data_IF_495433906197
#
_entry.id   IF_495433906197
#
_cell.length_a   1.000
_cell.length_b   1.000
_cell.length_c   1.000
_cell.angle_alpha   90.00
_cell.angle_beta   90.00
_cell.angle_gamma   90.00
#
_symmetry.space_group_name_H-M   'P 1'
#
loop_
_entity.id
_entity.type
_entity.pdbx_description
1 polymer ?
#
# COMPACT_ATOMS: atom_id res chain seq x y z
N UNK A 1 31.53 14.88 -7.38
CA UNK A 1 31.05 13.23 -7.47
C UNK A 1 29.73 13.81 -6.18
N UNK A 2 28.59 14.24 -7.27
CA UNK A 2 27.70 14.75 -6.62
C UNK A 2 27.00 13.68 -6.22
N UNK A 3 26.42 13.55 -4.85
CA UNK A 3 25.49 12.34 -3.99
C UNK A 3 23.76 12.73 -4.98
N UNK A 4 23.61 11.81 -5.21
CA UNK A 4 22.14 12.00 -5.82
C UNK A 4 21.88 11.53 -4.44
N UNK A 5 20.93 12.63 -4.12
CA UNK A 5 19.75 12.53 -2.98
C UNK A 5 18.94 12.10 -3.84
N UNK A 6 18.47 10.52 -3.55
CA UNK A 6 17.08 10.08 -3.77
C UNK A 6 15.69 10.95 -3.55
N UNK A 7 15.64 11.95 -4.16
CA UNK A 7 14.64 13.02 -2.95
C UNK A 7 13.39 12.04 -3.76
N UNK A 8 12.47 11.72 -2.83
CA UNK A 8 11.43 11.04 -2.92
C UNK A 8 10.75 12.30 -3.13
N UNK A 9 10.20 11.61 -4.75
CA UNK A 9 8.85 12.38 -4.88
C UNK A 9 7.33 13.46 -4.05
N UNK A 10 7.30 14.14 -4.54
CA UNK A 10 6.42 14.96 -3.73
C UNK A 10 4.21 13.43 -3.67
N UNK A 11 4.36 12.85 -4.72
CA UNK A 11 3.99 11.88 -5.01
C UNK A 11 3.91 10.52 -3.96
N UNK A 12 5.04 10.50 -3.76
CA UNK A 12 5.68 9.38 -2.43
C UNK A 12 5.49 9.92 -1.50
N UNK A 13 6.22 11.15 -0.90
CA UNK A 13 6.03 11.76 0.44
C UNK A 13 4.76 11.75 1.01
N UNK A 14 3.66 12.11 -0.12
CA UNK A 14 2.29 12.11 0.54
C UNK A 14 1.80 10.94 0.54
N UNK A 15 1.66 10.35 0.18
CA UNK A 15 1.71 8.43 0.63
C UNK A 15 2.10 7.80 1.77
N UNK A 16 3.74 8.39 1.27
CA UNK A 16 4.07 7.68 2.82
C UNK A 16 3.60 8.50 4.30
N UNK A 17 3.13 9.30 3.92
CA UNK A 17 2.31 10.66 5.28
C UNK A 17 0.77 9.62 5.34
N UNK A 18 0.19 9.06 4.67
CA UNK A 18 -0.94 8.86 4.69
C UNK A 18 -0.49 6.60 5.40
N UNK A 19 -0.24 6.46 4.79
CA UNK A 19 0.36 4.89 5.27
C UNK A 19 1.02 5.10 6.84
N UNK A 20 1.57 6.17 6.89
CA UNK A 20 2.21 6.23 7.75
C UNK A 20 0.51 6.95 9.27
N UNK A 21 0.28 7.14 8.87
CA UNK A 21 -1.19 7.30 9.44
C UNK A 21 -1.24 9.25 9.69
N UNK A 22 -0.03 9.52 9.34
CA UNK A 22 -0.06 11.08 9.54
C UNK A 22 -1.28 11.80 9.20
N UNK A 23 -1.84 11.72 8.31
CA UNK A 23 -3.36 11.71 7.44
C UNK A 23 -4.48 10.50 8.03
N UNK A 24 -5.37 10.42 8.43
CA UNK A 24 -6.27 9.66 8.26
C UNK A 24 -7.12 9.54 7.25
N UNK A 25 -8.22 8.57 7.20
CA UNK A 25 -9.71 9.06 6.32
C UNK A 25 -10.46 10.13 6.90
N UNK A 26 -10.95 10.69 5.76
CA UNK A 26 -11.00 12.41 6.18
C UNK A 26 -10.27 13.59 6.38
N UNK A 27 -9.56 12.78 7.19
CA UNK A 27 -8.61 14.48 6.91
C UNK A 27 -8.72 15.17 5.61
N UNK A 28 -8.12 17.00 6.01
CA UNK A 28 -8.28 17.42 4.44
C UNK A 28 -6.77 17.82 4.21
N UNK A 29 -6.40 17.58 2.84
CA UNK A 29 -4.87 18.00 2.19
C UNK A 29 -4.80 19.36 1.82
N UNK A 30 -4.21 20.57 2.33
CA UNK A 30 -4.03 21.43 1.95
C UNK A 30 -2.50 22.11 1.40
N UNK A 31 -2.53 22.19 -0.03
CA UNK A 31 -1.48 22.68 -1.06
C UNK A 31 -0.22 23.09 -0.08
N UNK A 32 -0.71 24.24 0.59
CA UNK A 32 0.42 24.85 1.08
C UNK A 32 1.18 24.60 2.41
N UNK A 33 -0.18 23.53 3.39
CA UNK A 33 0.73 23.17 4.24
C UNK A 33 1.58 22.08 3.94
N UNK A 34 1.01 21.05 2.88
CA UNK A 34 2.18 19.94 2.02
C UNK A 34 3.25 20.68 1.84
N UNK A 35 3.32 21.67 0.95
CA UNK A 35 4.63 22.06 0.64
C UNK A 35 5.37 22.82 1.76
N UNK A 36 5.09 23.50 2.85
CA UNK A 36 5.86 23.88 3.68
C UNK A 36 6.18 22.60 5.09
N UNK A 37 5.92 21.83 5.08
CA UNK A 37 5.76 19.80 5.78
C UNK A 37 7.36 19.48 5.12
N UNK A 38 6.88 19.65 3.39
CA UNK A 38 7.40 18.26 2.83
C UNK A 38 8.99 19.37 2.32
N UNK A 39 9.04 20.79 1.97
CA UNK A 39 10.04 21.47 1.86
C UNK A 39 9.89 21.42 0.78
N UNK A 40 9.03 21.34 -0.38
CA UNK A 40 8.71 21.43 -1.93
C UNK A 40 8.00 22.62 -2.54
N UNK A 41 8.02 22.75 -3.54
CA UNK A 41 7.39 23.78 -4.32
C UNK A 41 5.50 23.34 -4.25
N UNK A 42 4.85 24.31 -4.26
CA UNK A 42 3.55 23.84 -4.44
C UNK A 42 2.78 23.13 -5.72
N UNK A 43 3.67 23.51 -7.22
CA UNK A 43 3.45 22.81 -8.06
C UNK A 43 3.28 21.25 -8.08
N UNK A 44 4.66 20.53 -7.73
CA UNK A 44 5.12 18.84 -7.77
C UNK A 44 3.56 18.42 -6.23
N UNK A 45 3.58 19.41 -5.49
CA UNK A 45 2.40 19.29 -4.85
C UNK A 45 1.13 18.97 -5.26
N UNK A 46 0.92 20.26 -5.88
CA UNK A 46 -0.88 19.89 -6.86
C UNK A 46 -0.78 18.84 -8.18
N UNK A 47 0.16 18.78 -8.89
CA UNK A 47 0.29 17.19 -9.12
C UNK A 47 0.35 15.75 -8.69
N UNK A 48 0.94 15.93 -7.60
CA UNK A 48 0.78 14.52 -6.79
C UNK A 48 -0.91 14.49 -6.18
N UNK A 49 -1.03 15.54 -5.71
CA UNK A 49 -2.58 15.79 -5.41
C UNK A 49 -3.59 14.76 -6.60
N UNK A 50 -3.92 16.04 -7.80
CA UNK A 50 -4.46 15.61 -8.81
C UNK A 50 -3.83 13.76 -9.25
N UNK A 51 -3.04 13.42 -9.27
CA UNK A 51 -2.61 11.90 -9.34
C UNK A 51 -3.22 10.84 -8.02
N UNK A 52 -3.14 11.43 -6.65
CA UNK A 52 -3.99 11.07 -5.82
C UNK A 52 -5.35 11.14 -5.73
N UNK A 53 -5.88 11.78 -6.10
CA UNK A 53 -7.32 11.67 -6.55
C UNK A 53 -8.08 10.89 -7.69
N UNK A 54 -6.98 11.09 -8.67
CA UNK A 54 -7.40 10.25 -10.08
C UNK A 54 -7.35 8.75 -9.99
N UNK A 55 -6.49 8.34 -8.47
CA UNK A 55 -6.76 6.72 -8.06
C UNK A 55 -7.14 6.49 -6.91
N UNK A 56 -8.25 7.51 -6.90
CA UNK A 56 -9.53 7.35 -5.94
C UNK A 56 -8.60 7.15 -4.04
N UNK A 57 -7.69 7.74 -4.44
CA UNK A 57 -6.86 7.69 -3.00
C UNK A 57 -7.74 8.99 -1.92
N UNK A 58 -8.01 10.28 -2.93
CA UNK A 58 -8.34 11.15 -2.39
C UNK A 58 -9.64 11.18 -2.81
N UNK A 59 -10.34 12.02 -1.91
CA UNK A 59 -12.21 12.55 -3.00
C UNK A 59 -12.24 14.29 -2.75
N UNK A 60 -12.69 14.45 -3.05
CA UNK A 60 -13.53 15.87 -3.06
C UNK A 60 -14.73 16.06 -1.83
N UNK A 61 -14.20 16.70 -1.05
CA UNK A 61 -15.63 16.76 -0.31
C UNK A 61 -15.48 18.82 -0.48
N UNK A 62 -16.58 19.16 -1.51
CA UNK A 62 -17.19 20.99 -1.61
C UNK A 62 -15.31 21.39 -2.65
N UNK A 63 -14.84 21.87 -1.74
CA UNK A 63 -13.70 22.53 -2.56
C UNK A 63 -12.38 22.36 -1.89
N UNK A 64 -12.25 21.21 -1.32
CA UNK A 64 -11.21 20.36 -0.61
C UNK A 64 -10.90 19.13 -1.15
N UNK A 65 -10.08 18.68 -0.72
CA UNK A 65 -9.13 17.17 -1.03
C UNK A 65 -9.43 16.91 0.41
N UNK A 66 -10.28 15.54 0.61
CA UNK A 66 -9.90 14.79 2.04
C UNK A 66 -9.27 13.26 0.99
N UNK A 67 -8.49 12.94 2.37
CA UNK A 67 -8.34 11.72 2.33
C UNK A 67 -9.63 10.58 2.04
N UNK A 68 -9.49 9.94 1.13
CA UNK A 68 -10.55 8.73 0.99
C UNK A 68 -10.74 8.03 2.22
N UNK A 69 -12.27 7.69 2.36
CA UNK A 69 -12.40 6.85 3.00
C UNK A 69 -13.27 6.06 2.67
N UNK A 70 -13.40 4.52 2.61
CA UNK A 70 -14.31 3.53 2.04
C UNK A 70 -15.26 3.14 2.88
N UNK A 71 -16.41 2.89 2.30
CA UNK A 71 -17.44 2.59 2.96
C UNK A 71 -17.22 0.86 3.31
N UNK A 72 -18.36 0.24 4.12
CA UNK A 72 -18.81 -0.92 3.84
C UNK A 72 -18.50 -2.08 2.80
N UNK A 73 -19.32 -1.16 2.29
CA UNK A 73 -19.82 -2.33 0.41
C UNK A 73 -18.64 -2.40 -0.86
N UNK A 74 -17.73 -0.76 -0.86
CA UNK A 74 -16.43 -0.66 -1.21
C UNK A 74 -15.79 -0.93 -0.93
N UNK A 75 -15.12 -1.62 0.36
CA UNK A 75 -14.59 -2.17 1.02
C UNK A 75 -14.96 -4.08 0.67
N UNK A 76 -16.09 -4.41 0.30
CA UNK A 76 -16.48 -5.58 0.47
C UNK A 76 -16.17 -5.81 -1.45
N UNK A 77 -16.59 -4.62 -2.06
CA UNK A 77 -16.49 -4.90 -3.81
C UNK A 77 -14.98 -4.78 -4.10
N UNK A 78 -14.14 -3.73 -2.84
CA UNK A 78 -12.45 -3.98 -3.42
C UNK A 78 -11.59 -5.53 -2.92
N UNK A 79 -12.49 -5.89 -2.06
CA UNK A 79 -11.68 -7.32 -1.39
C UNK A 79 -11.73 -8.77 -2.19
N UNK A 80 -13.21 -8.32 -3.14
CA UNK A 80 -13.75 -9.71 -4.66
C UNK A 80 -12.77 -8.80 -5.56
N UNK A 81 -12.25 -8.04 -6.04
CA UNK A 81 -11.10 -7.71 -6.73
C UNK A 81 -9.43 -7.93 -6.13
N UNK A 82 -9.39 -7.76 -5.04
CA UNK A 82 -7.89 -7.61 -4.48
C UNK A 82 -7.84 -9.76 -4.59
N UNK A 83 -8.86 -10.59 -4.36
CA UNK A 83 -8.70 -11.86 -4.40
C UNK A 83 -8.26 -12.35 -5.68
N UNK A 84 -9.30 -11.99 -6.59
CA UNK A 84 -8.92 -12.65 -8.34
C UNK A 84 -7.55 -12.42 -8.52
N UNK A 85 -6.97 -10.45 -8.36
CA UNK A 85 -5.99 -10.20 -8.62
C UNK A 85 -4.42 -10.98 -8.06
N UNK A 86 -4.60 -11.49 -6.36
CA UNK A 86 -3.68 -11.67 -5.61
C UNK A 86 -3.83 -13.69 -6.08
N UNK A 87 -5.03 -14.54 -6.97
CA UNK A 87 -4.82 -15.28 -6.91
C UNK A 87 -4.47 -15.73 -8.50
N UNK A 88 -4.96 -14.62 -9.19
CA UNK A 88 -3.94 -14.46 -10.57
C UNK A 88 -2.57 -14.18 -10.35
N UNK A 89 -1.78 -13.37 -9.74
CA UNK A 89 -0.37 -13.60 -9.41
C UNK A 89 0.40 -14.40 -8.67
N UNK A 90 -0.63 -15.64 -8.08
CA UNK A 90 0.40 -16.83 -7.43
C UNK A 90 0.54 -17.82 -8.55
N UNK A 91 -0.79 -17.76 -9.47
CA UNK A 91 -0.79 -18.44 -10.53
C UNK A 91 0.37 -18.29 -11.26
N UNK A 92 0.21 -17.09 -11.67
CA UNK A 92 1.28 -17.21 -13.00
C UNK A 92 2.91 -16.96 -11.91
N UNK A 93 3.15 -16.26 -10.57
CA UNK A 93 4.50 -16.85 -10.05
C UNK A 93 4.81 -18.03 -9.93
N UNK A 94 3.93 -19.04 -9.87
CA UNK A 94 4.06 -20.54 -9.99
C UNK A 94 4.50 -20.59 -11.50
N UNK A 95 3.99 -20.51 -12.83
CA UNK A 95 4.61 -20.62 -13.66
C UNK A 95 5.83 -19.81 -14.48
N UNK A 96 5.76 -19.07 -13.91
CA UNK A 96 7.08 -18.18 -14.50
C UNK A 96 8.63 -17.70 -13.24
N UNK A 97 8.25 -17.91 -11.92
CA UNK A 97 8.81 -17.46 -11.30
C UNK A 97 10.40 -18.25 -11.39
N UNK A 98 11.45 -17.72 -11.50
CA UNK A 98 12.87 -18.51 -11.45
C UNK A 98 13.37 -18.70 -10.07
N UNK A 99 14.15 -20.35 -10.06
CA UNK A 99 14.43 -20.84 -9.48
C UNK A 99 15.19 -19.75 -8.17
N UNK A 100 16.11 -18.82 -8.04
CA UNK A 100 16.37 -17.85 -7.26
C UNK A 100 15.12 -16.86 -7.03
N UNK A 101 14.05 -17.24 -7.54
CA UNK A 101 12.89 -15.73 -7.05
C UNK A 101 12.53 -17.07 -6.01
N UNK A 102 12.18 -18.44 -6.19
CA UNK A 102 11.59 -19.33 -5.33
C UNK A 102 12.00 -19.26 -4.23
N UNK A 103 13.99 -19.97 -4.04
CA UNK A 103 14.37 -19.62 -3.18
C UNK A 103 14.42 -18.41 -2.10
N UNK A 104 14.15 -16.87 -2.75
CA UNK A 104 14.27 -15.75 -2.12
C UNK A 104 12.86 -16.52 -1.20
N UNK A 105 11.91 -16.66 -1.80
CA UNK A 105 10.32 -16.82 -1.23
C UNK A 105 10.72 -17.99 0.18
N UNK A 106 11.26 -18.58 -0.20
CA UNK A 106 11.61 -19.65 0.73
C UNK A 106 12.51 -18.66 2.20
N UNK A 107 13.65 -18.26 1.73
CA UNK A 107 14.32 -17.53 2.75
C UNK A 107 13.48 -16.50 3.58
N UNK A 108 12.59 -15.92 2.81
CA UNK A 108 11.51 -15.13 3.86
C UNK A 108 10.37 -15.77 4.63
N UNK A 109 10.03 -16.65 4.03
CA UNK A 109 9.48 -17.92 5.26
C UNK A 109 9.62 -18.20 6.08
N UNK A 110 11.16 -18.87 5.83
CA UNK A 110 12.08 -19.34 7.17
C UNK A 110 12.32 -17.80 8.25
N UNK A 111 12.56 -16.49 7.79
CA UNK A 111 12.97 -15.07 8.64
C UNK A 111 11.68 -15.27 9.15
N UNK A 112 10.33 -15.29 8.74
CA UNK A 112 9.07 -14.87 9.35
C UNK A 112 8.66 -15.69 10.52
N UNK A 113 9.42 -16.87 10.42
CA UNK A 113 9.29 -17.79 11.89
C UNK A 113 10.01 -17.09 13.24
N UNK A 114 10.80 -15.95 12.92
CA UNK A 114 11.64 -15.53 14.32
C UNK A 114 10.37 -14.44 14.34
N UNK A 115 9.42 -14.16 13.51
CA UNK A 115 8.67 -13.05 13.59
C UNK A 115 7.32 -12.99 14.43
N UNK A 116 7.28 -14.28 14.90
CA UNK A 116 5.77 -15.15 15.59
C UNK A 116 5.53 -14.02 16.73
N UNK A 117 6.31 -13.77 17.61
CA UNK A 117 6.35 -12.63 18.65
C UNK A 117 6.14 -11.45 18.11
N UNK A 118 6.21 -10.92 17.22
CA UNK A 118 5.70 -9.53 16.61
C UNK A 118 4.82 -8.97 16.25
N UNK A 119 3.22 -8.94 16.13
CA UNK A 119 2.59 -8.61 14.89
C UNK A 119 2.85 -7.63 14.11
N UNK A 120 3.63 -6.45 14.58
CA UNK A 120 3.77 -5.48 13.51
C UNK A 120 4.60 -6.03 12.72
N UNK A 121 6.08 -6.93 13.12
CA UNK A 121 7.07 -7.34 12.22
C UNK A 121 6.49 -7.85 11.24
N UNK A 122 5.93 -8.95 11.82
CA UNK A 122 4.68 -10.24 10.78
C UNK A 122 4.33 -9.66 9.87
N UNK A 123 3.61 -8.34 10.00
CA UNK A 123 2.49 -7.77 9.23
C UNK A 123 3.51 -7.16 8.50
N UNK A 124 4.53 -6.56 8.50
CA UNK A 124 5.41 -6.04 7.59
C UNK A 124 6.14 -7.12 6.25
N UNK A 125 6.38 -7.72 6.80
CA UNK A 125 6.81 -9.08 6.31
C UNK A 125 6.04 -9.50 5.76
N UNK A 126 4.60 -10.15 6.16
CA UNK A 126 3.73 -10.28 5.06
C UNK A 126 3.78 -9.71 4.21
N UNK A 127 3.33 -8.24 4.12
CA UNK A 127 3.30 -7.29 2.95
C UNK A 127 4.84 -7.36 2.09
N UNK A 128 6.25 -7.41 2.65
CA UNK A 128 7.42 -7.93 1.50
C UNK A 128 7.00 -9.30 0.81
N UNK A 129 6.56 -10.78 1.34
CA UNK A 129 6.16 -11.89 0.79
C UNK A 129 5.15 -11.93 -0.41
N UNK A 130 4.15 -11.39 -0.04
CA UNK A 130 3.23 -10.69 -1.45
C UNK A 130 3.87 -9.74 -2.24
N UNK A 131 4.10 -9.26 -1.78
CA UNK A 131 4.71 -8.60 -2.90
C UNK A 131 6.23 -8.86 -3.77
N UNK A 132 6.76 -9.90 -3.56
CA UNK A 132 7.56 -11.15 -4.22
C UNK A 132 6.95 -11.81 -4.82
N UNK A 133 6.01 -12.12 -4.24
CA UNK A 133 5.04 -12.93 -5.12
C UNK A 133 4.66 -12.34 -6.74
N UNK A 134 4.22 -11.19 -6.68
CA UNK A 134 3.40 -10.43 -7.35
C UNK A 134 5.06 -9.72 -8.47
N UNK A 135 6.04 -9.45 -8.01
CA UNK A 135 7.10 -9.43 -8.77
C UNK A 135 7.50 -10.65 -9.56
N UNK A 136 7.37 -12.01 -9.36
CA UNK A 136 7.60 -13.29 -9.96
C UNK A 136 6.33 -13.98 -10.23
N UNK A 137 5.50 -12.96 -10.51
CA UNK A 137 4.40 -12.95 -11.71
C UNK A 137 4.68 -12.57 -13.37
N UNK A 138 5.71 -11.69 -13.14
CA UNK A 138 6.55 -11.44 -14.28
C UNK A 138 5.67 -10.52 -15.28
N UNK A 139 4.43 -10.30 -14.60
CA UNK A 139 3.19 -9.50 -15.16
C UNK A 139 3.31 -8.02 -14.44
N UNK A 140 4.65 -6.54 -14.90
CA UNK A 140 4.06 -5.41 -14.75
C UNK A 140 2.63 -4.79 -14.44
N UNK A 141 1.83 -5.51 -15.44
CA UNK A 141 0.46 -4.35 -15.61
C UNK A 141 -0.27 -5.60 -14.34
N UNK A 142 -0.32 -6.35 -14.15
CA UNK A 142 -0.73 -7.13 -12.58
C UNK A 142 -0.42 -6.30 -11.49
N UNK A 143 0.90 -6.08 -11.48
CA UNK A 143 1.98 -5.81 -10.43
C UNK A 143 1.18 -4.26 -9.94
N UNK A 144 1.01 -3.32 -11.02
CA UNK A 144 0.36 -2.01 -10.80
C UNK A 144 -0.83 -1.93 -10.37
N UNK A 145 -1.69 -2.54 -10.54
CA UNK A 145 -3.18 -2.91 -10.36
C UNK A 145 -3.15 -3.54 -8.62
N UNK A 146 -2.50 -4.34 -8.49
CA UNK A 146 -1.80 -5.19 -6.67
C UNK A 146 -1.47 -3.65 -5.98
N UNK A 147 -0.62 -3.00 -6.52
CA UNK A 147 0.03 -1.69 -5.87
C UNK A 147 -1.51 -0.71 -5.86
N UNK A 148 -2.34 -0.58 -6.69
CA UNK A 148 -3.57 0.18 -6.18
C UNK A 148 -4.18 0.00 -5.38
N UNK A 149 -4.53 -1.54 -5.22
CA UNK A 149 -5.78 -2.12 -4.44
C UNK A 149 -5.12 -1.98 -3.25
N UNK A 150 -3.96 -2.39 -3.08
CA UNK A 150 -3.22 -2.19 -1.40
C UNK A 150 -2.84 -0.78 -1.32
N UNK A 151 -3.11 0.02 -1.62
CA UNK A 151 -2.89 1.80 -1.21
C UNK A 151 -4.33 1.98 -1.14
N UNK A 152 -5.36 1.18 -2.14
CA UNK A 152 -6.75 1.86 -1.17
C UNK A 152 -6.86 0.87 0.15
N UNK A 153 -6.14 0.13 0.02
CA UNK A 153 -6.95 -0.76 1.59
C UNK A 153 -5.77 -0.44 2.56
N UNK A 154 -4.67 0.32 2.48
CA UNK A 154 -3.75 0.77 3.72
C UNK A 154 -5.01 1.72 4.22
N UNK A 155 -5.40 3.02 3.48
CA UNK A 155 -6.34 3.81 3.95
C UNK A 155 -7.08 3.66 4.71
N UNK A 156 -7.53 1.52 4.42
CA UNK A 156 -8.91 1.22 5.67
C UNK A 156 -8.01 0.55 6.84
N UNK A 157 -6.85 0.32 6.67
CA UNK A 157 -6.59 0.09 7.89
C UNK A 157 -6.32 1.06 9.33
N UNK A 158 -6.02 2.32 8.99
CA UNK A 158 -6.19 3.23 10.21
C UNK A 158 -7.45 3.57 10.88
N UNK A 159 -8.41 2.75 10.05
CA UNK A 159 -9.74 3.21 10.84
C UNK A 159 -10.73 1.61 11.08
N UNK A 160 -9.95 0.37 11.16
CA UNK A 160 -10.69 -0.45 11.20
C UNK A 160 -9.16 -1.16 12.50
N UNK A 161 -8.27 -1.01 12.80
CA UNK A 161 -7.03 -1.52 13.42
C UNK A 161 -7.71 -0.94 14.92
N UNK A 162 -8.55 -0.15 14.95
CA UNK A 162 -9.15 0.34 16.29
C UNK A 162 -10.40 -0.92 16.46
N UNK A 163 -10.39 -1.64 15.70
CA UNK A 163 -11.37 -2.86 16.65
C UNK A 163 -10.82 -4.33 16.74
N UNK A 164 -11.06 -4.27 18.26
CA UNK A 164 -9.95 -5.55 18.84
C UNK A 164 -10.18 -6.82 18.18
N UNK A 165 -9.19 -7.58 17.83
CA UNK A 165 -9.25 -9.11 17.52
C UNK A 165 -9.09 -9.40 16.20
N UNK A 166 -8.71 -9.07 15.06
CA UNK A 166 -8.44 -9.10 13.80
C UNK A 166 -6.97 -9.52 13.94
N UNK A 167 -6.25 -9.71 14.89
CA UNK A 167 -4.45 -10.00 14.55
C UNK A 167 -4.44 -11.34 14.36
N UNK A 168 -5.05 -12.13 15.12
CA UNK A 168 -5.37 -13.32 15.46
C UNK A 168 -5.84 -14.21 14.19
N UNK A 169 -6.90 -14.22 12.75
CA UNK A 169 -7.77 -14.44 12.37
C UNK A 169 -7.04 -14.55 11.28
N UNK A 170 -5.72 -13.29 10.77
CA UNK A 170 -5.51 -13.22 9.46
C UNK A 170 -4.29 -14.44 9.27
N UNK A 171 -3.60 -15.27 10.42
CA UNK A 171 -3.08 -16.19 10.49
C UNK A 171 -3.14 -17.55 10.49
N UNK A 172 -4.66 -17.26 10.34
CA UNK A 172 -5.55 -19.05 10.71
C UNK A 172 -5.67 -19.33 8.94
N UNK A 173 -5.67 -18.20 7.85
CA UNK A 173 -6.04 -18.19 6.48
C UNK A 173 -4.85 -18.07 5.47
N UNK A 174 -3.63 -18.63 5.95
CA UNK A 174 -2.22 -19.00 5.07
C UNK A 174 -1.81 -20.48 5.87
#
# INVERSE_FOLDING_TARGET
MGTQQNTKDAYSLILDAIDAGVYSPGDRLVESELADRFGVSRTPIREALQRLETQSLLSRDGRSLIVASLDHNQMAELYVVRTELEGLAARLAAQHATPEEIKVLREMVEEDRALLGDPGALARANRRFHKQIHLASHNRYLVQQLDLVHRSMALLASTSLAAEGRGTRALAEH
#
